data_IF_888358933553
#
_entry.id   IF_888358933553
#
_cell.length_a   1.000
_cell.length_b   1.000
_cell.length_c   1.000
_cell.angle_alpha   90.00
_cell.angle_beta   90.00
_cell.angle_gamma   90.00
#
_symmetry.space_group_name_H-M   'P 1'
#
loop_
_entity.id
_entity.type
_entity.pdbx_description
1 polymer ?
#
# COMPACT_ATOMS: atom_id res chain seq x y z
N UNK A 1 -7.95 2.15 14.27
CA UNK A 1 -7.34 1.47 13.03
C UNK A 1 -7.23 2.62 12.56
N UNK A 2 -5.93 2.94 11.77
CA UNK A 2 -5.27 3.95 11.10
C UNK A 2 -5.84 3.75 9.73
N UNK A 3 -6.15 5.01 9.11
CA UNK A 3 -6.89 5.11 8.02
C UNK A 3 -6.30 4.07 6.48
N UNK A 4 -6.71 3.91 5.31
CA UNK A 4 -6.31 3.10 4.78
C UNK A 4 -5.04 2.93 4.01
N UNK A 5 -4.63 4.52 3.56
CA UNK A 5 -3.84 5.18 2.91
C UNK A 5 -2.51 5.33 4.12
N UNK A 6 -2.89 5.67 4.79
CA UNK A 6 -1.61 5.45 5.69
C UNK A 6 -1.22 4.19 6.13
N UNK A 7 -1.83 2.91 6.43
CA UNK A 7 -1.61 2.02 6.92
C UNK A 7 -0.73 1.66 5.66
N UNK A 8 -1.16 0.95 4.90
CA UNK A 8 -0.84 0.61 3.70
C UNK A 8 0.36 1.24 2.99
N UNK A 9 0.75 2.84 3.11
CA UNK A 9 1.74 3.43 2.96
C UNK A 9 3.13 2.89 3.85
N UNK A 10 3.10 2.68 4.85
CA UNK A 10 4.14 2.40 6.27
C UNK A 10 3.94 0.74 5.95
N UNK A 11 3.44 0.01 5.40
CA UNK A 11 3.65 -1.36 5.18
C UNK A 11 4.38 -1.32 3.77
N UNK A 12 3.71 -0.56 2.72
CA UNK A 12 5.13 -0.58 1.19
C UNK A 12 6.34 -0.12 1.74
N UNK A 13 6.41 0.67 2.48
CA UNK A 13 7.71 1.27 2.66
C UNK A 13 8.56 0.20 3.73
N UNK A 14 8.19 -0.83 4.39
CA UNK A 14 8.70 -1.64 4.96
C UNK A 14 9.19 -2.76 4.32
N UNK A 15 8.10 -3.17 3.59
CA UNK A 15 8.08 -4.52 2.39
C UNK A 15 9.22 -4.32 1.68
N UNK A 16 9.32 -2.60 1.04
CA UNK A 16 10.44 -2.59 0.30
C UNK A 16 11.91 -2.41 0.65
N UNK A 17 11.98 -1.93 2.04
CA UNK A 17 13.24 -2.31 2.79
C UNK A 17 13.43 -4.12 3.18
N UNK A 18 12.68 -4.56 3.00
CA UNK A 18 12.71 -5.79 3.12
C UNK A 18 13.01 -6.82 1.67
N UNK A 19 13.36 -6.19 0.48
CA UNK A 19 13.33 -6.55 -0.30
C UNK A 19 12.11 -7.31 -1.26
N UNK A 20 10.82 -7.16 -0.45
CA UNK A 20 9.79 -8.24 -0.86
C UNK A 20 9.51 -7.73 -2.31
N UNK A 21 9.63 -8.82 -3.17
CA UNK A 21 9.37 -8.99 -5.10
C UNK A 21 7.78 -9.31 -5.14
N UNK A 22 7.35 -10.15 -4.22
CA UNK A 22 6.06 -10.04 -4.50
C UNK A 22 5.32 -10.38 -2.59
N UNK A 23 3.83 -10.07 -2.56
CA UNK A 23 3.19 -9.79 -1.37
C UNK A 23 2.06 -10.02 -1.23
N UNK A 24 1.57 -10.68 -0.84
CA UNK A 24 -0.18 -10.44 -0.20
C UNK A 24 -0.39 -9.66 1.39
N UNK A 25 -1.47 -8.45 1.51
CA UNK A 25 -1.53 -8.16 2.41
C UNK A 25 -3.33 -8.42 3.07
N UNK A 26 -3.31 -9.09 3.58
CA UNK A 26 -4.92 -9.51 4.07
C UNK A 26 -5.14 -8.36 5.40
N UNK A 27 -6.17 -7.87 5.32
CA UNK A 27 -6.73 -6.82 6.47
C UNK A 27 -7.88 -7.29 7.07
N UNK A 28 -7.43 -7.69 8.60
CA UNK A 28 -8.44 -7.76 9.40
C UNK A 28 -8.85 -6.54 10.05
N UNK A 29 -9.90 -6.74 10.89
CA UNK A 29 -10.33 -5.54 11.81
C UNK A 29 -9.38 -4.62 12.43
N UNK A 30 -8.09 -5.07 12.99
CA UNK A 30 -6.95 -4.95 13.46
C UNK A 30 -5.73 -4.90 13.17
N UNK A 31 -5.80 -5.68 12.58
CA UNK A 31 -4.54 -5.89 11.71
C UNK A 31 -3.95 -5.98 10.72
N UNK A 32 -2.77 -6.25 10.24
CA UNK A 32 -2.50 -6.78 8.51
C UNK A 32 -1.47 -7.68 8.60
N UNK A 33 -2.03 -8.90 7.72
CA UNK A 33 -1.35 -9.65 7.92
C UNK A 33 -0.89 -10.06 6.40
N UNK A 34 1.06 -10.32 6.49
CA UNK A 34 1.37 -10.04 5.52
C UNK A 34 2.33 -11.02 5.17
N UNK A 35 2.27 -11.60 3.67
CA UNK A 35 2.91 -12.98 3.51
C UNK A 35 3.79 -12.14 2.41
N UNK A 36 5.31 -12.33 2.56
CA UNK A 36 5.72 -12.13 1.16
C UNK A 36 7.23 -12.69 0.81
N UNK A 37 7.34 -12.82 -0.23
CA UNK A 37 8.30 -13.48 -0.61
C UNK A 37 9.56 -12.07 -1.02
N UNK A 38 10.64 -12.58 0.10
CA UNK A 38 11.59 -11.57 0.27
C UNK A 38 12.95 -12.44 -0.96
N UNK A 39 13.70 -11.61 -1.95
CA UNK A 39 15.11 -11.96 -2.41
C UNK A 39 16.33 -11.91 -1.69
N UNK A 40 16.07 -12.94 -0.77
CA UNK A 40 17.20 -13.16 0.55
C UNK A 40 17.40 -15.13 0.15
N UNK A 41 18.55 -15.31 0.34
CA UNK A 41 19.31 -16.50 0.45
C UNK A 41 19.04 -17.08 1.53
N UNK A 42 18.50 -18.54 0.86
CA UNK A 42 18.11 -19.32 0.27
C UNK A 42 16.64 -18.78 -0.62
N UNK A 43 16.60 -18.89 -1.71
CA UNK A 43 15.36 -18.66 -2.57
C UNK A 43 14.36 -19.39 -2.28
N UNK A 44 13.22 -18.43 -1.63
CA UNK A 44 11.89 -19.14 -2.13
C UNK A 44 11.31 -18.87 -0.41
N UNK A 45 11.90 -18.55 0.45
CA UNK A 45 11.53 -17.97 1.83
C UNK A 45 10.69 -17.11 2.21
N UNK A 46 9.29 -17.55 2.12
CA UNK A 46 8.29 -16.97 2.46
C UNK A 46 8.57 -16.04 4.13
N UNK A 47 8.30 -15.28 3.79
CA UNK A 47 8.19 -14.38 5.30
C UNK A 47 6.56 -13.98 5.30
N UNK A 48 6.44 -14.04 6.37
CA UNK A 48 5.20 -13.84 7.27
C UNK A 48 5.21 -12.46 8.77
N UNK A 49 4.93 -11.25 8.28
CA UNK A 49 4.63 -10.25 8.88
C UNK A 49 3.11 -10.00 9.70
N UNK A 50 2.88 -9.80 10.81
CA UNK A 50 1.65 -8.95 11.47
C UNK A 50 1.79 -7.65 11.71
N UNK A 51 0.81 -6.82 11.48
CA UNK A 51 1.46 -5.50 11.47
C UNK A 51 0.03 -4.73 12.28
N UNK A 52 0.44 -4.50 13.63
CA UNK A 52 -0.82 -4.27 14.34
C UNK A 52 -0.98 -2.03 14.23
N UNK A 53 -1.48 -1.74 14.72
CA UNK A 53 -1.93 -0.29 14.56
C UNK A 53 -0.58 0.20 15.25
N UNK A 54 -0.60 -0.23 16.40
CA UNK A 54 1.05 -0.03 16.94
C UNK A 54 2.33 0.04 16.11
N UNK A 55 2.83 -1.01 15.91
CA UNK A 55 3.92 -1.15 14.66
C UNK A 55 3.70 -0.27 13.41
N UNK A 56 1.97 -0.01 12.67
CA UNK A 56 2.39 1.10 11.43
C UNK A 56 2.33 2.30 12.09
N UNK A 57 2.30 2.79 13.57
CA UNK A 57 1.90 4.16 13.77
C UNK A 57 3.95 4.69 14.33
N UNK A 58 4.71 3.38 14.50
CA UNK A 58 5.79 3.08 14.85
C UNK A 58 6.68 3.54 13.58
N UNK A 59 6.52 2.74 12.53
CA UNK A 59 7.04 2.87 11.30
C UNK A 59 6.91 4.29 10.78
N UNK A 60 5.67 4.91 10.56
CA UNK A 60 5.23 5.64 10.39
C UNK A 60 6.49 7.01 10.81
N UNK A 61 6.23 6.81 12.17
CA UNK A 61 6.57 8.17 12.86
C UNK A 61 8.69 7.76 12.94
N UNK A 62 9.06 6.60 12.29
CA UNK A 62 10.07 6.80 11.83
C UNK A 62 10.85 7.05 10.37
N UNK A 63 9.47 6.91 9.58
CA UNK A 63 9.62 7.43 8.55
C UNK A 63 9.79 8.88 8.12
N UNK A 64 8.89 9.47 9.43
CA UNK A 64 8.76 11.11 9.36
C UNK A 64 10.15 11.50 9.68
N UNK A 65 10.23 10.78 10.74
CA UNK A 65 11.78 11.27 11.42
C UNK A 65 13.23 11.16 10.15
N UNK A 66 12.66 10.45 9.63
CA UNK A 66 14.15 10.11 8.31
C UNK A 66 13.96 10.75 7.10
N UNK A 67 12.70 11.56 6.84
CA UNK A 67 12.49 12.71 6.47
C UNK A 67 12.72 14.49 6.98
N UNK A 68 12.96 14.53 8.21
CA UNK A 68 13.03 15.72 8.70
C UNK A 68 14.46 16.02 8.75
N UNK A 69 15.27 14.76 8.79
CA UNK A 69 17.00 15.01 9.29
C UNK A 69 17.47 14.92 7.42
N UNK A 70 17.27 15.11 7.00
CA UNK A 70 17.62 15.97 5.59
C UNK A 70 17.75 14.82 4.40
N UNK A 71 17.06 14.01 4.35
CA UNK A 71 17.28 13.17 3.18
C UNK A 71 16.09 13.62 2.29
N UNK A 72 16.84 14.50 1.11
CA UNK A 72 16.39 14.41 -0.04
C UNK A 72 15.31 13.42 -0.76
N UNK A 73 14.29 13.15 -0.71
CA UNK A 73 14.04 12.23 -1.56
C UNK A 73 14.27 12.54 -3.01
N UNK A 74 15.15 11.53 -3.13
CA UNK A 74 16.07 11.54 -4.25
C UNK A 74 14.63 11.16 -5.69
N UNK A 75 14.52 12.10 -6.84
CA UNK A 75 13.35 12.14 -7.16
C UNK A 75 13.03 10.93 -7.99
N UNK A 76 11.97 10.71 -8.36
CA UNK A 76 11.82 9.47 -9.64
C UNK A 76 11.41 8.41 -9.64
N UNK A 77 11.76 7.41 -9.03
CA UNK A 77 10.53 6.23 -9.05
C UNK A 77 9.75 6.22 -8.34
N UNK A 78 8.33 5.49 -8.69
CA UNK A 78 6.97 5.34 -7.79
C UNK A 78 7.41 4.34 -6.89
N UNK A 79 7.73 4.56 -5.73
CA UNK A 79 8.08 3.24 -4.54
C UNK A 79 6.94 2.37 -3.87
N UNK A 80 6.95 1.04 -3.50
CA UNK A 80 5.70 0.84 -3.36
C UNK A 80 5.27 0.73 -1.89
N UNK A 81 5.70 1.81 -1.24
CA UNK A 81 4.65 2.41 -0.22
C UNK A 81 3.89 3.66 -1.10
N UNK A 82 4.20 4.59 -2.20
CA UNK A 82 3.76 5.50 -2.73
C UNK A 82 2.12 4.88 -3.27
N UNK A 83 2.50 3.26 -4.13
CA UNK A 83 1.67 2.79 -4.97
C UNK A 83 0.52 2.60 -3.84
N UNK A 84 1.10 1.64 -2.71
CA UNK A 84 -0.01 1.09 -1.64
C UNK A 84 -1.03 1.92 -1.14
N UNK A 85 -0.02 3.51 -0.75
CA UNK A 85 -0.79 4.23 -0.70
C UNK A 85 -2.37 4.70 -1.16
N UNK A 86 -2.06 4.75 -2.99
CA UNK A 86 -2.69 5.00 -3.57
C UNK A 86 -4.08 3.81 -3.57
N UNK A 87 -3.94 2.94 -3.97
CA UNK A 87 -4.35 1.61 -3.14
C UNK A 87 -5.47 1.85 -2.27
N UNK A 88 -4.98 2.04 -0.71
CA UNK A 88 -5.38 2.68 0.01
C UNK A 88 -6.82 3.90 0.23
N UNK A 89 -6.40 4.86 -0.72
CA UNK A 89 -7.08 5.80 -0.99
C UNK A 89 -8.00 5.52 -2.22
N UNK A 90 -8.11 4.46 -2.62
CA UNK A 90 -9.03 3.79 -3.56
C UNK A 90 -9.89 3.56 -3.20
N UNK A 91 -9.61 2.14 -2.17
CA UNK A 91 -10.59 1.53 -1.14
C UNK A 91 -11.68 2.76 -0.64
N UNK A 92 -11.06 3.65 0.22
CA UNK A 92 -11.82 4.51 1.05
C UNK A 92 -12.40 5.47 0.35
N UNK A 93 -12.55 5.67 -1.17
CA UNK A 93 -12.80 6.65 -2.86
C UNK A 93 -14.16 6.03 -2.88
N UNK A 94 -13.64 4.29 -2.77
CA UNK A 94 -15.09 3.35 -3.11
C UNK A 94 -16.40 3.13 -1.47
N UNK A 95 -15.73 3.67 -0.45
CA UNK A 95 -16.38 3.36 0.64
C UNK A 95 -16.36 2.14 0.56
N UNK A 96 -15.35 1.49 0.59
CA UNK A 96 -14.80 -0.08 0.95
C UNK A 96 -14.21 -0.49 1.86
N UNK A 97 -14.86 -1.25 2.96
CA UNK A 97 -13.43 -2.10 3.74
C UNK A 97 -12.35 -3.19 3.25
N UNK A 98 -11.32 -2.10 3.32
CA UNK A 98 -10.42 -3.22 2.52
C UNK A 98 -10.37 -4.43 2.97
N UNK A 99 -10.12 -5.76 1.94
CA UNK A 99 -9.81 -6.64 2.94
C UNK A 99 -8.92 -7.34 2.16
N UNK A 100 -8.14 -7.20 1.12
CA UNK A 100 -6.95 -7.84 0.56
C UNK A 100 -5.86 -6.97 -0.97
N UNK A 101 -4.93 -6.82 -0.50
CA UNK A 101 -4.00 -6.64 -2.09
C UNK A 101 -3.23 -7.26 -1.98
N UNK A 102 -2.73 -7.95 -3.17
CA UNK A 102 -1.78 -8.67 -3.86
C UNK A 102 -1.28 -8.17 -5.22
N UNK A 103 0.06 -8.39 -5.05
CA UNK A 103 1.05 -8.45 -6.89
C UNK A 103 1.20 -9.89 -7.33
N UNK A 104 1.12 -11.24 -6.48
CA UNK A 104 1.91 -12.44 -6.91
C UNK A 104 0.92 -12.87 -8.42
N UNK A 105 0.20 -12.37 -8.90
CA UNK A 105 -0.25 -12.47 -10.07
C UNK A 105 -0.14 -11.94 -11.26
N UNK A 106 0.81 -12.15 -11.47
CA UNK A 106 1.11 -12.18 -13.08
C UNK A 106 3.28 -12.26 -13.56
N UNK A 107 3.34 -13.73 -13.72
CA UNK A 107 4.72 -13.48 -14.11
C UNK A 107 4.90 -12.86 -15.37
N UNK A 108 6.13 -12.25 -14.98
CA UNK A 108 6.52 -11.13 -16.30
C UNK A 108 6.04 -9.90 -16.60
N UNK A 109 4.71 -9.07 -15.67
CA UNK A 109 4.08 -8.07 -16.29
C UNK A 109 4.55 -7.04 -14.15
N UNK A 110 5.41 -6.22 -14.66
CA UNK A 110 5.53 -5.27 -13.89
C UNK A 110 4.44 -4.65 -12.85
N UNK A 111 4.18 -4.60 -11.45
CA UNK A 111 3.15 -5.02 -10.99
C UNK A 111 2.06 -4.29 -11.17
N UNK A 112 1.16 -5.23 -11.86
CA UNK A 112 -0.69 -5.59 -11.58
C UNK A 112 -1.14 -5.62 -10.65
N UNK A 113 -1.49 -4.93 -9.34
CA UNK A 113 -2.61 -5.24 -8.11
C UNK A 113 -3.37 -6.26 -7.81
N UNK A 114 -3.68 -6.57 -7.62
CA UNK A 114 -5.14 -7.04 -6.88
C UNK A 114 -6.13 -6.75 -5.57
N UNK A 115 -6.68 -5.93 -5.87
CA UNK A 115 -7.58 -5.16 -5.08
C UNK A 115 -9.19 -5.85 -4.72
N UNK A 116 -9.08 -6.53 -3.07
CA UNK A 116 -10.32 -6.53 -2.89
C UNK A 116 -10.68 -5.73 -1.92
N UNK A 117 -12.42 -5.88 -1.52
CA UNK A 117 -12.44 -4.79 -0.75
C UNK A 117 -14.32 -5.10 -0.45
N UNK A 118 -14.74 -5.30 0.79
CA UNK A 118 -16.49 -5.26 0.94
C UNK A 118 -17.37 -3.82 1.26
N UNK A 119 -18.40 -3.75 0.80
CA UNK A 119 -19.08 -2.38 1.32
C UNK A 119 -20.19 -2.69 2.60
N UNK A 120 -21.08 -1.97 2.74
CA UNK A 120 -22.03 -2.34 4.11
C UNK A 120 -22.96 -2.97 3.33
N UNK A 121 -23.27 -2.95 2.29
CA UNK A 121 -24.51 -3.56 1.57
C UNK A 121 -24.27 -5.48 1.49
N UNK A 122 -22.99 -5.61 1.68
CA UNK A 122 -22.23 -7.19 1.83
C UNK A 122 -22.05 -7.54 0.71
N UNK A 123 -21.90 -6.32 -0.50
CA UNK A 123 -21.44 -6.72 -1.52
C UNK A 123 -19.55 -6.73 -1.51
N UNK A 124 -19.23 -7.77 -2.33
CA UNK A 124 -17.41 -7.82 -2.47
C UNK A 124 -17.52 -8.10 -3.55
N UNK A 125 -16.23 -6.66 -3.94
CA UNK A 125 -15.50 -6.17 -5.03
C UNK A 125 -14.06 -6.87 -5.49
N UNK A 126 -13.29 -7.64 -6.42
CA UNK A 126 -12.40 -7.69 -6.73
C UNK A 126 -12.14 -6.60 -7.97
N UNK A 127 -11.06 -5.97 -7.62
CA UNK A 127 -10.33 -5.14 -8.80
C UNK A 127 -9.11 -5.68 -9.35
N UNK A 128 -8.74 -5.89 -10.88
CA UNK A 128 -7.26 -5.80 -10.63
C UNK A 128 -7.08 -4.01 -11.52
N UNK A 129 -5.29 -3.54 -11.14
CA UNK A 129 -5.22 -2.65 -11.01
C UNK A 129 -3.87 -2.57 -11.69
N UNK A 130 -3.64 -2.11 -13.18
CA UNK A 130 -2.87 -1.60 -13.63
C UNK A 130 -2.07 -0.69 -13.26
N UNK A 131 -0.99 -0.66 -13.65
CA UNK A 131 0.06 0.54 -13.42
C UNK A 131 -0.21 1.65 -13.88
N UNK A 132 -0.87 1.54 -15.38
CA UNK A 132 -1.43 2.46 -15.90
C UNK A 132 -2.28 3.60 -14.78
N UNK A 133 -3.36 2.77 -14.53
CA UNK A 133 -4.68 2.55 -13.42
C UNK A 133 -4.14 3.71 -12.11
N UNK A 134 -2.79 3.28 -12.14
CA UNK A 134 -2.39 3.71 -10.55
C UNK A 134 -2.09 5.25 -10.59
N UNK A 135 -1.50 6.22 -12.02
CA UNK A 135 -1.17 7.07 -12.20
C UNK A 135 -2.02 8.11 -12.49
N UNK A 136 -3.39 7.10 -13.13
CA UNK A 136 -4.60 8.21 -13.15
C UNK A 136 -5.47 8.57 -11.24
N UNK A 137 -5.46 7.38 -11.00
CA UNK A 137 -5.81 7.58 -8.86
C UNK A 137 -5.16 8.93 -8.50
N UNK A 138 -3.41 8.64 -8.63
CA UNK A 138 -2.39 9.69 -8.48
C UNK A 138 -3.09 10.99 -8.54
N UNK A 139 -3.27 11.47 -9.97
CA UNK A 139 -3.53 12.47 -10.45
C UNK A 139 -5.30 13.17 -9.86
N UNK A 140 -5.79 11.90 -9.97
CA UNK A 140 -7.25 12.42 -8.91
C UNK A 140 -7.17 12.65 -7.73
N UNK A 141 -6.22 11.83 -6.62
CA UNK A 141 -5.93 12.46 -5.73
C UNK A 141 -5.23 13.68 -5.42
N UNK A 142 -4.48 13.92 -6.58
CA UNK A 142 -3.91 15.58 -6.50
C UNK A 142 -4.53 16.63 -6.44
N UNK A 143 -5.10 16.67 -7.50
CA UNK A 143 -6.51 17.54 -7.88
C UNK A 143 -7.34 17.86 -7.14
N UNK A 144 -7.76 17.31 -6.59
CA UNK A 144 -8.92 17.53 -4.68
C UNK A 144 -8.07 18.14 -4.00
N UNK A 145 -6.73 18.03 -3.36
CA UNK A 145 -6.27 19.20 -2.85
C UNK A 145 -5.98 20.45 -3.35
N UNK A 146 -6.10 20.86 -4.69
CA UNK A 146 -6.02 22.42 -5.09
C UNK A 146 -7.14 22.96 -5.00
N UNK A 147 -8.68 22.22 -4.80
CA UNK A 147 -9.44 22.88 -5.14
C UNK A 147 -10.16 22.91 -3.26
N UNK A 148 -9.87 22.34 -2.57
CA UNK A 148 -9.88 22.55 -0.50
C UNK A 148 -9.51 23.40 -0.15
N UNK A 149 -8.74 24.87 -0.72
CA UNK A 149 -8.31 26.05 -0.32
C UNK A 149 -8.61 27.01 -1.49
N UNK A 150 -9.73 26.91 -1.52
CA UNK A 150 -9.78 28.77 -2.12
C UNK A 150 -9.38 30.00 -1.27
N UNK A 151 -8.67 30.56 -2.04
CA UNK A 151 -7.77 31.94 -1.34
C UNK A 151 -9.01 33.03 -1.16
#
# INVERSE_FOLDING_TARGET
MLKYPQALRAIGQDLENHGAVAFEINANENEYLVQCDCDLPPPGNLLFFCYTEKIIKQIDFMGKLKRTSGGHAVGGAETLGTILRSLGAYVEKKRGRLLRVANYESPGIEPAFRVEFAKSDGSHFVDDISKSSLDDIDVALRSKRSDEFPR
#
